data_IF_385684155407
#
_entry.id   IF_385684155407
#
_cell.length_a   1.000
_cell.length_b   1.000
_cell.length_c   1.000
_cell.angle_alpha   90.00
_cell.angle_beta   90.00
_cell.angle_gamma   90.00
#
_symmetry.space_group_name_H-M   'P 1'
#
loop_
_entity.id
_entity.type
_entity.pdbx_description
1 polymer ?
#
# COMPACT_ATOMS: atom_id res chain seq x y z
N UNK A 1 8.45 -13.72 3.03
CA UNK A 1 8.60 -12.81 3.19
C UNK A 1 8.31 -12.03 4.36
N UNK A 2 9.51 -10.99 5.17
CA UNK A 2 9.09 -10.26 6.44
C UNK A 2 8.34 -9.02 6.37
N UNK A 3 8.20 -8.97 7.00
CA UNK A 3 7.48 -7.21 7.29
C UNK A 3 8.09 -6.44 6.28
N UNK A 4 9.32 -6.09 6.61
CA UNK A 4 9.96 -5.05 5.66
C UNK A 4 9.90 -5.22 4.26
N UNK A 5 10.30 -6.77 3.59
CA UNK A 5 10.02 -6.68 2.33
C UNK A 5 8.28 -6.15 1.70
N UNK A 6 7.55 -7.06 2.66
CA UNK A 6 6.59 -6.70 2.06
C UNK A 6 6.07 -5.88 2.13
N UNK A 7 6.50 -4.13 3.20
CA UNK A 7 5.97 -2.99 2.86
C UNK A 7 6.89 -2.25 1.74
N UNK A 8 7.97 -2.52 1.15
CA UNK A 8 8.74 -1.85 0.11
C UNK A 8 7.92 -2.74 -1.21
N UNK A 9 8.19 -3.70 -1.27
CA UNK A 9 7.42 -4.46 -2.65
C UNK A 9 5.70 -3.95 -2.40
N UNK A 10 4.91 -3.90 -1.61
CA UNK A 10 3.49 -2.93 -1.45
C UNK A 10 4.01 -1.59 -1.76
N UNK A 11 4.38 -0.87 -1.30
CA UNK A 11 4.21 0.47 -1.52
C UNK A 11 4.93 0.67 -3.09
N UNK A 12 6.03 -0.45 -3.36
CA UNK A 12 6.41 -0.09 -5.12
C UNK A 12 5.45 -0.33 -5.81
N UNK A 13 4.55 -1.09 -5.64
CA UNK A 13 3.91 -2.32 -6.42
C UNK A 13 2.85 -0.78 -6.77
N UNK A 14 2.25 -0.40 -5.92
CA UNK A 14 1.25 0.92 -5.48
C UNK A 14 1.86 2.19 -6.76
N UNK A 15 3.05 2.35 -6.45
CA UNK A 15 3.76 3.81 -6.98
C UNK A 15 3.66 3.22 -8.36
N UNK A 16 3.93 2.03 -8.70
CA UNK A 16 4.38 1.88 -10.52
C UNK A 16 2.89 1.24 -10.70
N UNK A 17 2.33 1.33 -10.34
CA UNK A 17 0.58 1.09 -10.50
C UNK A 17 -0.03 2.47 -10.90
N UNK A 18 0.33 3.25 -10.30
CA UNK A 18 -0.03 4.74 -10.22
C UNK A 18 0.16 5.44 -11.53
N UNK A 19 1.97 4.83 -11.67
CA UNK A 19 2.50 5.66 -13.01
C UNK A 19 2.05 4.64 -14.31
N UNK A 20 1.57 3.80 -14.77
CA UNK A 20 1.19 3.34 -15.41
C UNK A 20 0.12 3.61 -15.68
N UNK A 21 -1.24 4.00 -14.49
CA UNK A 21 -2.52 4.16 -14.97
C UNK A 21 -2.47 5.51 -15.28
N UNK A 22 -1.00 6.83 -14.98
CA UNK A 22 -1.24 8.05 -16.02
C UNK A 22 -1.36 7.58 -17.28
N UNK A 23 -0.23 7.16 -17.67
CA UNK A 23 0.67 6.86 -18.78
C UNK A 23 -1.01 6.47 -19.73
N UNK A 24 -1.45 5.63 -18.97
CA UNK A 24 -3.13 5.37 -20.01
C UNK A 24 -3.80 6.49 -19.94
N UNK A 25 -4.06 6.85 -18.70
CA UNK A 25 -5.22 8.51 -18.57
C UNK A 25 -4.93 9.14 -19.02
N UNK A 26 -3.37 10.03 -19.86
CA UNK A 26 -2.92 10.71 -20.75
C UNK A 26 -3.72 10.29 -22.38
N UNK A 27 -3.97 9.65 -22.36
CA UNK A 27 -4.37 9.78 -23.70
C UNK A 27 -5.81 9.61 -23.90
N UNK A 28 -6.75 10.06 -22.61
CA UNK A 28 -7.95 10.60 -22.73
C UNK A 28 -7.93 12.04 -21.65
N UNK A 29 -6.81 12.40 -21.72
CA UNK A 29 -6.49 13.75 -21.08
C UNK A 29 -7.09 14.11 -19.43
N UNK A 30 -7.13 12.98 -18.85
CA UNK A 30 -7.15 13.05 -17.30
C UNK A 30 -6.01 13.02 -16.78
N UNK A 31 -6.33 13.18 -15.35
CA UNK A 31 -4.57 13.32 -14.85
C UNK A 31 -4.61 12.53 -13.76
N UNK A 32 -3.76 11.17 -13.41
CA UNK A 32 -3.50 10.08 -12.13
C UNK A 32 -2.32 10.37 -11.42
N UNK A 33 -2.63 10.63 -10.23
CA UNK A 33 -1.37 10.54 -9.61
C UNK A 33 -1.56 11.52 -8.60
N UNK A 34 -0.42 11.98 -8.05
CA UNK A 34 -0.17 14.00 -7.18
C UNK A 34 0.88 15.01 -7.85
N UNK A 35 -0.69 14.86 -8.66
CA UNK A 35 -0.24 16.48 -9.50
C UNK A 35 -0.29 17.71 -8.60
N UNK A 36 0.24 19.32 -8.72
CA UNK A 36 -0.29 20.12 -7.85
C UNK A 36 -1.37 20.48 -7.79
N UNK A 37 -1.87 20.83 -6.75
CA UNK A 37 -3.11 21.19 -6.99
C UNK A 37 -3.81 22.49 -6.43
N UNK A 38 -4.27 22.76 -7.41
CA UNK A 38 -5.34 24.12 -7.77
C UNK A 38 -6.26 24.57 -6.94
N UNK A 39 -6.87 25.26 -6.50
CA UNK A 39 -8.05 25.69 -5.97
C UNK A 39 -8.57 26.25 -4.66
N UNK A 40 -9.50 25.73 -4.39
CA UNK A 40 -9.70 25.87 -2.88
C UNK A 40 -9.53 24.76 -2.04
N UNK A 41 -8.05 24.79 -1.72
CA UNK A 41 -7.07 23.75 -0.76
C UNK A 41 -7.65 23.33 0.63
N UNK A 42 -7.91 24.75 1.41
CA UNK A 42 -8.21 24.52 2.77
C UNK A 42 -9.48 23.99 2.91
N UNK A 43 -10.48 24.05 2.54
CA UNK A 43 -11.83 23.59 2.66
C UNK A 43 -11.81 22.02 1.75
N UNK A 44 -11.53 21.81 0.92
CA UNK A 44 -10.67 20.53 0.62
C UNK A 44 -10.03 19.46 1.70
N UNK A 45 -9.72 20.39 2.46
CA UNK A 45 -8.55 19.66 3.53
C UNK A 45 -7.44 18.85 2.65
N UNK A 46 -7.10 19.55 1.82
CA UNK A 46 -5.78 18.47 1.35
C UNK A 46 -4.55 19.22 1.78
N UNK A 47 -3.79 17.84 2.17
CA UNK A 47 -2.21 18.76 2.47
C UNK A 47 -1.42 18.09 0.71
N UNK A 48 -0.30 19.14 1.23
CA UNK A 48 0.41 19.46 0.29
C UNK A 48 1.71 19.15 0.82
N UNK A 49 3.18 18.70 -0.20
CA UNK A 49 4.18 18.62 -0.25
C UNK A 49 4.95 20.20 -0.29
N UNK A 50 6.16 20.45 -0.32
CA UNK A 50 6.94 21.70 -0.44
C UNK A 50 6.28 22.05 -1.84
N UNK A 51 6.07 21.38 -3.02
CA UNK A 51 6.15 21.33 -4.06
C UNK A 51 4.24 21.81 -4.61
N UNK A 52 3.45 21.76 -3.37
CA UNK A 52 2.28 21.67 -3.74
C UNK A 52 1.09 20.51 -4.46
N UNK A 53 1.93 19.45 -4.04
CA UNK A 53 1.19 18.09 -4.55
C UNK A 53 1.28 17.34 -3.36
N UNK A 54 -0.57 17.04 -3.93
CA UNK A 54 -1.36 16.15 -2.70
C UNK A 54 -0.85 15.13 -1.88
N UNK A 55 -0.47 14.87 -0.46
CA UNK A 55 0.02 13.95 0.03
C UNK A 55 -1.17 12.76 0.84
N UNK A 56 -1.63 11.88 -0.08
CA UNK A 56 -1.96 10.72 0.14
C UNK A 56 -1.50 9.61 1.35
N UNK A 57 -2.47 9.14 2.20
CA UNK A 57 -1.73 8.62 3.16
C UNK A 57 -2.47 6.67 2.89
N UNK A 58 -1.20 5.44 3.11
CA UNK A 58 -1.71 4.53 2.16
C UNK A 58 -1.84 4.17 3.58
N UNK A 59 -2.77 2.96 4.38
CA UNK A 59 -3.51 3.35 5.20
C UNK A 59 -2.80 1.32 5.17
N UNK A 60 -1.83 0.70 6.01
CA UNK A 60 -1.80 -0.59 6.52
C UNK A 60 -2.13 -1.37 7.20
N UNK A 61 -2.73 -2.21 6.82
CA UNK A 61 -3.84 -2.85 8.38
C UNK A 61 -3.21 -4.31 8.21
N UNK A 62 -2.56 -4.72 8.68
CA UNK A 62 -1.49 -6.05 8.69
C UNK A 62 -1.35 -7.14 10.05
N UNK A 63 -2.15 -8.22 9.57
CA UNK A 63 -1.46 -9.72 10.56
C UNK A 63 -0.31 -10.22 10.27
N UNK A 64 0.20 -10.28 11.68
CA UNK A 64 1.07 -11.20 11.73
C UNK A 64 1.12 -12.56 12.04
N UNK A 65 2.01 -13.28 11.32
CA UNK A 65 2.17 -14.31 12.25
C UNK A 65 3.02 -14.95 12.77
N UNK A 66 3.80 -15.79 13.72
CA UNK A 66 4.84 -16.09 14.17
C UNK A 66 5.34 -17.26 13.31
N UNK A 67 6.30 -17.45 12.27
CA UNK A 67 6.85 -18.12 11.49
C UNK A 67 7.32 -19.51 12.20
N UNK A 68 6.37 -20.89 12.19
CA UNK A 68 6.72 -21.72 13.36
C UNK A 68 8.23 -22.84 12.33
N UNK A 69 9.26 -22.71 12.89
CA UNK A 69 10.57 -23.23 12.71
C UNK A 69 10.45 -24.23 12.31
N UNK A 70 11.68 -24.58 11.16
CA UNK A 70 11.50 -25.68 10.85
C UNK A 70 13.33 -26.16 10.43
N UNK A 71 13.64 -25.06 9.81
CA UNK A 71 14.91 -24.73 9.67
C UNK A 71 15.72 -23.07 9.48
N UNK A 72 16.16 -22.14 10.34
CA UNK A 72 16.79 -21.61 10.61
C UNK A 72 15.77 -19.91 11.03
N UNK A 73 16.53 -19.50 12.15
CA UNK A 73 16.21 -18.17 12.63
C UNK A 73 14.55 -17.61 12.66
N UNK A 74 13.97 -17.76 14.06
CA UNK A 74 13.00 -17.38 14.52
C UNK A 74 12.49 -15.50 14.00
N UNK A 75 11.99 -15.99 13.15
CA UNK A 75 11.04 -14.26 12.75
C UNK A 75 9.61 -14.06 12.34
N UNK A 76 9.55 -12.89 12.81
CA UNK A 76 7.77 -12.56 12.30
C UNK A 76 7.79 -12.22 10.90
N UNK A 77 6.79 -12.97 10.35
CA UNK A 77 6.08 -12.70 8.88
C UNK A 77 5.02 -12.39 8.96
N UNK A 78 4.64 -11.75 7.92
CA UNK A 78 3.59 -11.07 7.21
C UNK A 78 2.23 -12.53 6.83
N UNK A 79 1.41 -12.63 7.39
CA UNK A 79 0.06 -13.58 6.75
C UNK A 79 -0.34 -12.81 5.82
N UNK A 80 -0.28 -13.99 4.58
CA UNK A 80 -1.09 -13.50 3.82
C UNK A 80 -2.29 -14.68 3.33
N UNK A 81 -3.40 -14.31 4.68
CA UNK A 81 -4.32 -14.95 4.57
C UNK A 81 -4.71 -15.79 2.89
N UNK A 82 -5.17 -16.61 2.69
CA UNK A 82 -5.64 -17.26 1.70
C UNK A 82 -6.56 -16.70 1.02
N UNK A 83 -6.61 -15.41 0.03
CA UNK A 83 -7.77 -14.57 -0.46
C UNK A 83 -7.87 -15.48 -1.63
N UNK A 84 -9.02 -16.61 -1.21
CA UNK A 84 -9.20 -17.59 -1.96
C UNK A 84 -10.63 -17.19 -2.59
N UNK A 85 -10.79 -16.56 -3.38
CA UNK A 85 -11.97 -16.31 -4.30
C UNK A 85 -12.46 -17.65 -4.43
N UNK A 86 -13.30 -17.95 -3.45
CA UNK A 86 -14.20 -19.28 -3.92
C UNK A 86 -13.85 -20.55 -3.73
N UNK A 87 -14.74 -21.45 -2.87
CA UNK A 87 -14.56 -22.66 -2.78
C UNK A 87 -13.54 -22.89 -1.29
N UNK A 88 -14.91 -23.80 -0.54
CA UNK A 88 -14.34 -24.79 0.33
C UNK A 88 -13.17 -25.21 1.57
N UNK A 89 -13.24 -25.09 2.86
CA UNK A 89 -13.05 -26.08 3.53
C UNK A 89 -12.25 -26.40 4.11
N UNK A 90 -11.54 -25.82 5.00
CA UNK A 90 -11.00 -26.27 6.19
C UNK A 90 -10.70 -25.10 7.27
N UNK A 91 -12.15 -25.81 8.39
CA UNK A 91 -11.79 -25.14 9.60
C UNK A 91 -10.93 -25.85 10.26
N UNK A 92 -9.29 -25.48 9.82
CA UNK A 92 -8.47 -25.72 11.30
C UNK A 92 -8.12 -24.86 11.93
N UNK A 93 -8.63 -25.14 13.13
CA UNK A 93 -9.06 -24.12 14.46
C UNK A 93 -7.21 -24.79 15.27
N UNK A 94 -6.32 -24.23 14.14
CA UNK A 94 -4.75 -23.51 14.79
C UNK A 94 -5.20 -22.14 16.01
N UNK A 95 -5.45 -21.95 16.31
CA UNK A 95 -5.50 -20.97 17.83
C UNK A 95 -3.80 -20.14 17.36
N UNK A 96 -3.87 -19.67 15.92
CA UNK A 96 -2.83 -18.71 15.60
C UNK A 96 -3.01 -17.50 16.46
N UNK A 97 -2.00 -17.06 17.16
CA UNK A 97 -2.04 -16.18 18.34
C UNK A 97 -1.44 -14.84 16.99
N UNK A 98 -2.67 -14.46 16.28
CA UNK A 98 -2.07 -13.33 15.17
C UNK A 98 -1.78 -11.73 15.40
N UNK A 99 -0.75 -11.38 16.04
CA UNK A 99 -0.56 -9.75 16.29
C UNK A 99 -1.00 -8.82 15.07
N UNK A 100 -1.68 -8.11 15.29
CA UNK A 100 -2.63 -6.99 14.46
C UNK A 100 -1.55 -5.92 14.19
N UNK A 101 -1.05 -5.25 13.49
CA UNK A 101 -0.58 -3.77 13.21
C UNK A 101 -1.54 -3.00 12.47
N UNK A 102 -1.05 -1.43 13.09
CA UNK A 102 -1.89 -0.74 11.73
C UNK A 102 -0.90 0.53 11.79
N UNK A 103 -1.26 1.02 10.43
CA UNK A 103 -0.17 2.79 10.28
C UNK A 103 -0.58 3.04 9.19
N UNK A 104 -0.06 4.06 8.79
CA UNK A 104 -0.10 5.02 7.55
C UNK A 104 1.08 5.16 7.11
N UNK A 105 1.31 5.23 6.00
CA UNK A 105 2.52 5.67 5.37
C UNK A 105 1.98 6.94 4.06
N UNK A 106 2.37 8.02 4.96
CA UNK A 106 2.35 9.59 3.54
C UNK A 106 3.15 9.20 2.33
N UNK A 107 2.64 9.15 1.64
CA UNK A 107 3.50 9.51 0.02
C UNK A 107 2.34 10.00 -1.06
N UNK A 108 3.51 11.11 -1.78
CA UNK A 108 2.68 11.86 -2.80
C UNK A 108 3.55 10.61 -4.13
N UNK A 109 2.19 10.28 -4.72
CA UNK A 109 2.85 9.73 -6.19
C UNK A 109 3.17 10.46 -7.47
N UNK A 110 3.73 9.46 -8.20
CA UNK A 110 4.29 10.10 -9.57
C UNK A 110 3.39 11.02 -10.09
N UNK A 111 3.64 12.23 -9.90
CA UNK A 111 3.39 13.45 -10.24
C UNK A 111 3.65 13.28 -12.65
N UNK A 112 3.28 14.47 -12.84
CA UNK A 112 3.75 14.57 -14.46
C UNK A 112 4.75 15.11 -14.22
N UNK A 113 5.86 15.10 -15.13
CA UNK A 113 7.07 15.23 -15.10
C UNK A 113 6.83 16.79 -15.95
N UNK A 114 7.45 17.39 -14.99
CA UNK A 114 8.22 18.78 -15.42
C UNK A 114 9.09 18.65 -16.66
N UNK A 115 8.29 19.54 -17.56
CA UNK A 115 9.41 19.89 -18.84
C UNK A 115 10.39 20.78 -18.26
#
# INVERSE_FOLDING_TARGET
MNLQEFIKTALSEIVSGVADARNEAEKYGAIVGSDEAYGYLKDAKVITDEHGRPITYVEFDIALAEASAKDTKGGIGVFLGSVGLGSQGASHGESSSHSRIKFSVPIVFPGKKRA
#
